data_IF_502604259129
#
_entry.id   IF_502604259129
#
_cell.length_a   1.000
_cell.length_b   1.000
_cell.length_c   1.000
_cell.angle_alpha   90.00
_cell.angle_beta   90.00
_cell.angle_gamma   90.00
#
_symmetry.space_group_name_H-M   'P 1'
#
loop_
_entity.id
_entity.type
_entity.pdbx_description
1 polymer ?
#
# COMPACT_ATOMS: atom_id res chain seq x y z
N UNK A 1 4.16 -14.92 10.30
CA UNK A 1 4.39 -14.03 8.82
C UNK A 1 4.81 -14.79 7.85
N UNK A 2 5.15 -15.90 8.02
CA UNK A 2 5.60 -16.73 6.27
C UNK A 2 4.99 -16.57 4.87
N UNK A 3 3.70 -16.83 5.32
CA UNK A 3 2.86 -16.26 3.29
C UNK A 3 2.81 -15.31 3.33
N UNK A 4 2.25 -14.31 4.15
CA UNK A 4 1.74 -12.76 4.46
C UNK A 4 2.91 -11.81 3.66
N UNK A 5 3.08 -11.35 3.17
CA UNK A 5 3.02 -9.65 2.29
C UNK A 5 3.25 -8.72 3.37
N UNK A 6 4.12 -8.42 3.35
CA UNK A 6 4.75 -6.75 3.74
C UNK A 6 4.98 -5.51 3.06
N UNK A 7 3.92 -5.06 2.83
CA UNK A 7 4.32 -3.43 2.20
C UNK A 7 4.41 -1.99 3.46
N UNK A 8 5.21 -1.51 3.17
CA UNK A 8 5.53 -0.69 4.32
C UNK A 8 5.53 0.84 2.84
N UNK A 9 4.74 1.79 3.09
CA UNK A 9 4.23 2.52 2.37
C UNK A 9 4.41 4.22 2.66
N UNK A 10 4.86 5.24 1.42
CA UNK A 10 5.13 6.63 1.92
C UNK A 10 6.80 6.95 2.55
N UNK A 11 7.35 6.24 1.90
CA UNK A 11 8.81 6.21 1.67
C UNK A 11 9.42 7.33 0.78
N UNK A 12 10.08 8.03 0.82
CA UNK A 12 11.21 8.94 -0.28
C UNK A 12 12.78 9.69 0.53
N UNK A 13 12.82 9.50 1.85
CA UNK A 13 13.92 9.82 2.02
C UNK A 13 15.30 8.81 2.10
N UNK A 14 16.56 8.79 1.49
CA UNK A 14 17.50 7.99 0.96
C UNK A 14 17.76 7.07 2.31
N UNK A 15 18.18 7.80 3.28
CA UNK A 15 18.66 7.00 4.62
C UNK A 15 17.26 6.04 5.46
N UNK A 16 16.31 6.80 4.82
CA UNK A 16 14.94 5.61 5.62
C UNK A 16 14.89 4.82 5.25
N UNK A 17 15.20 4.59 3.04
CA UNK A 17 14.55 4.03 2.35
C UNK A 17 16.21 2.50 2.88
N UNK A 18 16.96 3.22 3.24
CA UNK A 18 18.30 2.57 3.43
C UNK A 18 18.11 1.76 4.62
N UNK A 19 17.45 1.80 5.52
CA UNK A 19 17.35 1.45 7.01
C UNK A 19 15.89 0.28 6.97
N UNK A 20 15.21 1.24 5.92
CA UNK A 20 13.51 0.22 6.03
C UNK A 20 13.82 -1.02 5.14
N UNK A 21 14.43 -0.97 4.16
CA UNK A 21 15.12 -1.90 2.80
C UNK A 21 15.80 -3.29 3.89
N UNK A 22 16.51 -3.38 5.06
CA UNK A 22 17.21 -4.01 5.87
C UNK A 22 15.93 -4.89 6.42
N UNK A 23 14.69 -4.22 6.74
CA UNK A 23 13.62 -5.47 6.80
C UNK A 23 13.36 -6.07 5.83
N UNK A 24 13.32 -6.04 4.86
CA UNK A 24 13.61 -6.61 3.30
C UNK A 24 11.66 -7.31 3.21
N UNK A 25 11.09 -5.50 3.61
CA UNK A 25 9.79 -6.27 3.03
C UNK A 25 9.23 -6.32 1.38
N UNK A 26 8.25 -6.81 1.10
CA UNK A 26 8.33 -7.72 -0.10
C UNK A 26 7.57 -6.44 -0.74
N UNK A 27 7.65 -5.45 -0.15
CA UNK A 27 6.66 -4.17 -1.52
C UNK A 27 7.60 -2.50 -0.30
N UNK A 28 7.87 -1.47 -0.93
CA UNK A 28 8.07 -0.34 -0.63
C UNK A 28 7.23 0.45 -1.67
N UNK A 29 6.84 1.36 -1.03
CA UNK A 29 5.36 2.08 -2.02
C UNK A 29 6.05 3.24 -1.79
N UNK A 30 5.85 4.30 -2.70
CA UNK A 30 6.21 5.67 -3.38
C UNK A 30 5.22 6.23 -3.77
N UNK A 31 4.74 7.51 -2.63
CA UNK A 31 3.40 8.33 -2.96
C UNK A 31 3.90 9.44 -3.89
N UNK A 32 3.67 9.73 -5.29
CA UNK A 32 3.26 10.15 -6.27
C UNK A 32 2.26 11.40 -6.67
N UNK A 33 1.93 11.82 -5.01
CA UNK A 33 0.69 12.86 -4.86
C UNK A 33 1.50 14.11 -4.31
N UNK A 34 1.29 15.29 -5.19
CA UNK A 34 1.64 16.45 -4.39
C UNK A 34 1.41 17.09 -3.43
N UNK A 35 -0.17 16.80 -2.90
CA UNK A 35 -0.91 17.04 -1.35
C UNK A 35 -0.37 15.85 -0.38
N UNK A 36 0.15 15.27 -0.98
CA UNK A 36 0.35 14.15 0.29
C UNK A 36 1.79 14.87 1.04
N UNK A 37 1.86 14.98 2.76
CA UNK A 37 2.93 15.26 3.34
C UNK A 37 3.69 14.13 3.07
N UNK A 38 3.86 13.18 2.49
CA UNK A 38 5.16 11.91 1.90
C UNK A 38 5.19 11.65 0.42
N UNK A 39 4.97 12.49 0.15
CA UNK A 39 5.00 13.03 -1.27
C UNK A 39 6.55 12.80 -1.93
N UNK A 40 6.96 11.50 -2.79
CA UNK A 40 8.06 11.12 -3.53
C UNK A 40 8.10 11.68 -4.71
N UNK A 41 7.34 13.18 -4.80
CA UNK A 41 8.04 14.11 -6.43
C UNK A 41 9.15 14.63 -6.11
N UNK A 42 10.20 14.45 -6.90
CA UNK A 42 11.33 15.26 -6.89
C UNK A 42 12.61 14.58 -6.21
N UNK A 43 12.09 13.13 -5.78
CA UNK A 43 12.69 12.47 -5.08
C UNK A 43 13.90 11.48 -5.81
N UNK A 44 15.60 11.68 -5.75
CA UNK A 44 16.09 11.31 -6.71
C UNK A 44 15.75 9.36 -7.20
N UNK A 45 15.76 9.21 -8.46
CA UNK A 45 15.52 8.01 -8.68
C UNK A 45 16.25 6.93 -8.75
N UNK A 46 17.96 6.90 -8.13
CA UNK A 46 18.62 6.50 -7.80
C UNK A 46 18.43 5.75 -5.95
N UNK A 47 17.41 6.28 -5.39
CA UNK A 47 16.40 5.80 -4.40
C UNK A 47 16.31 4.53 -4.28
N UNK A 48 15.67 4.34 -5.77
CA UNK A 48 15.21 3.14 -5.84
C UNK A 48 16.19 1.97 -6.08
N UNK A 49 17.56 1.88 -6.41
CA UNK A 49 18.16 1.24 -6.18
C UNK A 49 19.02 0.55 -5.03
N UNK A 50 18.27 1.46 -3.60
CA UNK A 50 18.71 0.84 -2.53
C UNK A 50 17.78 -0.04 -2.29
N UNK A 51 17.14 -0.54 -3.02
CA UNK A 51 16.20 -1.33 -2.68
C UNK A 51 16.81 -2.97 -2.87
N UNK A 52 16.46 -3.80 -1.76
CA UNK A 52 16.75 -5.15 -2.36
C UNK A 52 16.10 -5.75 -3.92
N UNK A 53 16.69 -6.58 -4.29
CA UNK A 53 16.18 -7.25 -5.33
C UNK A 53 14.37 -8.30 -4.86
N UNK A 54 14.43 -8.34 -4.04
CA UNK A 54 13.24 -9.04 -3.54
C UNK A 54 12.05 -8.04 -3.15
N UNK A 55 12.67 -6.94 -2.54
CA UNK A 55 11.73 -5.52 -2.89
C UNK A 55 11.12 -5.24 -3.80
N UNK A 56 9.43 -5.16 -4.56
CA UNK A 56 9.03 -4.68 -5.44
C UNK A 56 8.99 -2.99 -4.91
N UNK A 57 9.39 -2.55 -5.69
CA UNK A 57 8.86 -0.75 -5.76
C UNK A 57 7.09 -0.95 -6.47
N UNK A 58 6.11 0.28 -5.27
CA UNK A 58 4.65 0.06 -5.77
C UNK A 58 4.67 1.48 -5.94
N UNK A 59 4.58 2.11 -7.12
CA UNK A 59 3.94 3.66 -7.49
C UNK A 59 2.28 4.06 -6.37
N UNK A 60 2.44 5.40 -5.87
CA UNK A 60 0.78 5.53 -5.64
C UNK A 60 0.69 6.92 -6.25
N UNK A 61 -0.66 6.57 -6.48
CA UNK A 61 -1.08 8.11 -7.28
C UNK A 61 -2.48 8.08 -6.73
N UNK A 62 -2.96 9.04 -7.06
CA UNK A 62 -4.70 9.84 -6.66
C UNK A 62 -4.98 10.51 -7.87
N UNK A 63 -5.94 10.35 -8.69
CA UNK A 63 -6.78 10.78 -9.73
C UNK A 63 -5.50 11.27 -10.82
N UNK A 64 -4.21 10.82 -10.71
CA UNK A 64 -3.76 11.34 -11.47
C UNK A 64 -3.92 10.76 -13.49
N UNK A 65 -3.48 11.17 -14.40
CA UNK A 65 -3.52 10.55 -15.74
C UNK A 65 -2.63 9.72 -15.96
N UNK A 66 -2.83 8.58 -17.21
CA UNK A 66 -1.89 7.57 -17.55
C UNK A 66 -0.77 7.79 -18.12
N UNK A 67 -1.15 9.17 -18.86
CA UNK A 67 0.56 9.38 -19.18
C UNK A 67 1.35 9.68 -18.16
N UNK A 68 1.02 10.30 -17.07
CA UNK A 68 1.56 11.13 -16.16
C UNK A 68 2.57 9.76 -15.12
N UNK A 69 1.47 8.73 -15.04
CA UNK A 69 1.65 7.48 -14.61
C UNK A 69 2.81 6.52 -14.77
N UNK A 70 2.61 6.98 -16.74
CA UNK A 70 3.89 5.46 -17.40
C UNK A 70 4.58 6.21 -16.83
N UNK A 71 4.87 7.58 -17.57
CA UNK A 71 6.12 8.39 -17.68
C UNK A 71 7.03 8.67 -16.29
N UNK A 72 6.44 8.43 -15.07
CA UNK A 72 6.66 8.18 -13.64
C UNK A 72 7.37 6.58 -13.54
N UNK A 73 6.74 5.63 -14.40
CA UNK A 73 6.73 4.33 -14.27
C UNK A 73 8.04 4.16 -14.62
N UNK A 74 8.20 4.48 -15.64
CA UNK A 74 9.43 4.28 -16.47
C UNK A 74 10.69 5.08 -16.14
N UNK A 75 10.59 6.02 -15.74
CA UNK A 75 11.60 7.09 -15.15
C UNK A 75 11.71 6.85 -13.66
N UNK A 76 11.15 5.79 -13.13
CA UNK A 76 11.75 5.05 -11.81
C UNK A 76 11.81 3.81 -12.05
N UNK A 77 11.72 2.93 -12.98
CA UNK A 77 11.78 1.37 -13.18
C UNK A 77 10.75 1.10 -11.93
N UNK A 78 9.75 1.79 -12.00
CA UNK A 78 8.36 1.10 -11.56
C UNK A 78 7.85 0.21 -12.63
N UNK A 79 7.04 -0.81 -11.93
CA UNK A 79 5.86 -2.08 -12.85
C UNK A 79 4.70 -2.07 -12.54
N UNK A 80 4.62 -1.91 -10.96
CA UNK A 80 3.67 -1.94 -9.93
C UNK A 80 2.94 -0.38 -10.08
N UNK A 81 1.72 -0.30 -10.11
CA UNK A 81 0.86 1.15 -9.41
C UNK A 81 -0.48 0.57 -8.11
N UNK A 82 -0.28 1.81 -7.33
CA UNK A 82 -1.38 1.82 -6.40
C UNK A 82 -2.40 2.76 -6.85
N UNK A 83 -3.66 2.60 -7.50
CA UNK A 83 -5.04 3.31 -7.88
C UNK A 83 -5.31 4.11 -6.45
N UNK A 84 -5.03 5.16 -5.40
CA UNK A 84 -5.75 5.87 -4.56
C UNK A 84 -6.42 6.11 -4.21
N UNK A 85 -7.14 7.34 -5.59
CA UNK A 85 -7.97 8.04 -5.58
C UNK A 85 -9.53 7.55 -6.45
N UNK A 86 -10.13 7.98 -7.59
CA UNK A 86 -11.31 7.49 -7.76
C UNK A 86 -11.27 6.95 -9.09
N UNK A 87 -10.69 6.61 -9.85
CA UNK A 87 -10.36 6.02 -10.64
C UNK A 87 -10.96 4.62 -10.91
N UNK A 88 -11.75 4.75 -12.34
CA UNK A 88 -12.40 3.91 -13.04
C UNK A 88 -12.27 2.13 -12.94
N UNK A 89 -12.94 1.40 -13.41
CA UNK A 89 -12.34 -0.43 -13.64
C UNK A 89 -11.73 -0.04 -15.38
N UNK A 90 -12.08 0.91 -16.19
CA UNK A 90 -11.69 1.23 -17.24
C UNK A 90 -10.50 1.47 -17.10
N UNK A 91 -10.51 2.52 -16.15
CA UNK A 91 -8.56 3.14 -16.17
C UNK A 91 -7.99 2.12 -15.70
N UNK A 92 -8.26 1.48 -14.73
CA UNK A 92 -7.47 0.01 -14.24
C UNK A 92 -6.60 -0.60 -15.77
N UNK A 93 -7.74 -0.60 -16.23
CA UNK A 93 -7.77 -1.86 -17.81
C UNK A 93 -6.39 -1.39 -18.78
N UNK A 94 -6.86 0.51 -18.56
CA UNK A 94 -6.12 0.97 -19.70
C UNK A 94 -4.83 0.68 -18.79
N UNK A 95 -4.34 1.37 -17.89
CA UNK A 95 -2.91 1.24 -17.06
C UNK A 95 -2.29 -0.36 -17.43
N UNK A 96 -3.41 -1.86 -17.39
CA UNK A 96 -2.66 -2.81 -17.53
C UNK A 96 -2.35 -3.65 -19.19
N UNK A 97 -3.28 -3.05 -19.81
CA UNK A 97 -2.38 -2.80 -21.24
C UNK A 97 -1.11 -2.49 -21.86
N UNK A 98 -1.03 -1.37 -20.91
CA UNK A 98 -0.03 -1.08 -20.75
C UNK A 98 1.29 -1.84 -20.45
N UNK A 99 1.32 -2.46 -19.90
CA UNK A 99 2.06 -3.67 -19.17
C UNK A 99 2.46 -3.18 -17.56
N UNK A 100 1.44 -2.19 -16.91
CA UNK A 100 1.50 -2.14 -15.62
C UNK A 100 0.90 -3.23 -14.43
N UNK A 101 1.28 -3.54 -13.29
CA UNK A 101 0.60 -4.23 -12.49
C UNK A 101 -0.23 -3.24 -11.78
N UNK A 102 -1.35 -3.73 -11.94
CA UNK A 102 -2.78 -2.46 -11.19
C UNK A 102 -3.06 -3.03 -9.98
N UNK A 103 -2.92 -2.05 -9.08
CA UNK A 103 -3.44 -2.19 -7.61
C UNK A 103 -4.95 -0.95 -7.35
N UNK A 104 -5.92 -1.08 -6.54
CA UNK A 104 -6.72 -0.45 -6.38
C UNK A 104 -6.98 -0.19 -4.81
N UNK A 105 -6.66 0.73 -4.39
CA UNK A 105 -7.26 1.61 -2.96
C UNK A 105 -8.81 1.78 -2.71
N UNK A 106 -8.99 1.20 -1.39
CA UNK A 106 -10.68 1.86 -1.25
C UNK A 106 -10.60 2.04 0.32
N UNK A 107 -11.65 3.24 0.15
CA UNK A 107 -11.11 3.53 1.92
C UNK A 107 -12.80 3.20 2.15
N UNK A 108 -12.45 1.85 3.69
CA UNK A 108 -13.86 1.34 4.23
C UNK A 108 -13.84 2.26 5.17
N UNK A 109 -15.56 2.05 5.47
CA UNK A 109 -15.95 2.09 6.90
C UNK A 109 -17.07 0.83 7.06
N UNK A 110 -17.80 0.72 8.30
CA UNK A 110 -18.49 -0.03 9.02
C UNK A 110 -19.78 -0.33 7.90
N UNK A 111 -20.02 0.83 6.97
CA UNK A 111 -21.21 0.48 6.01
C UNK A 111 -20.71 -0.27 4.59
N UNK A 112 -19.66 -0.42 4.26
CA UNK A 112 -19.03 0.06 3.02
C UNK A 112 -19.70 -1.51 1.85
N UNK A 113 -20.31 -0.91 1.19
CA UNK A 113 -20.78 -1.74 0.39
C UNK A 113 -19.56 -2.64 -0.72
N UNK A 114 -19.31 -3.69 -0.47
CA UNK A 114 -18.49 -4.45 -1.51
C UNK A 114 -19.21 -5.14 -2.71
N UNK A 115 -20.02 -4.94 -3.06
CA UNK A 115 -20.63 -5.09 -4.85
C UNK A 115 -19.71 -4.05 -5.21
N UNK A 116 -19.38 -2.45 -4.82
CA UNK A 116 -18.70 -1.56 -5.58
C UNK A 116 -17.06 -2.06 -6.32
N UNK A 117 -16.97 -2.99 -5.61
CA UNK A 117 -15.59 -3.68 -6.40
C UNK A 117 -16.05 -4.92 -7.31
N UNK A 118 -17.00 -5.37 -7.43
CA UNK A 118 -17.12 -6.46 -8.39
C UNK A 118 -16.85 -5.77 -9.72
N UNK A 119 -16.84 -4.40 -10.51
CA UNK A 119 -16.27 -4.17 -11.48
C UNK A 119 -14.76 -4.17 -11.64
N UNK A 120 -14.34 -4.19 -10.45
CA UNK A 120 -12.83 -4.27 -10.97
C UNK A 120 -12.18 -5.53 -10.14
N UNK A 121 -12.97 -6.23 -10.45
CA UNK A 121 -12.16 -7.85 -9.89
C UNK A 121 -11.54 -8.39 -11.09
N UNK A 122 -11.61 -8.23 -12.33
CA UNK A 122 -10.76 -8.46 -14.12
C UNK A 122 -10.10 -7.50 -14.08
N UNK A 123 -9.84 -6.30 -13.37
CA UNK A 123 -9.10 -4.83 -13.69
C UNK A 123 -7.72 -4.70 -13.16
N UNK A 124 -7.16 -5.53 -11.63
CA UNK A 124 -6.63 -5.27 -10.88
C UNK A 124 -6.40 -6.79 -10.35
N UNK A 125 -4.83 -6.79 -9.81
CA UNK A 125 -4.29 -7.67 -9.41
C UNK A 125 -4.69 -7.97 -7.75
N UNK A 126 -5.07 -6.58 -7.49
CA UNK A 126 -4.43 -6.63 -5.72
C UNK A 126 -5.58 -5.34 -5.07
N UNK A 127 -6.32 -5.25 -4.07
CA UNK A 127 -7.03 -4.43 -3.23
C UNK A 127 -6.07 -4.45 -2.39
N UNK A 128 -6.07 -2.74 -1.80
CA UNK A 128 -5.76 -2.33 -0.79
C UNK A 128 -6.62 -1.51 -0.24
N UNK A 129 -7.37 -2.39 1.12
CA UNK A 129 -8.47 -1.81 2.20
C UNK A 129 -7.65 -0.98 2.77
N UNK A 130 -8.04 0.76 2.46
CA UNK A 130 -7.47 1.07 4.09
C UNK A 130 -8.38 2.02 4.66
N UNK A 131 -8.49 2.58 5.70
CA UNK A 131 -9.76 3.33 6.35
C UNK A 131 -10.13 4.53 5.82
N UNK A 132 -11.66 4.59 5.57
CA UNK A 132 -12.71 6.33 4.77
C UNK A 132 -11.86 7.33 5.96
N UNK A 133 -11.20 8.18 5.11
CA UNK A 133 -11.07 9.11 5.73
C UNK A 133 -11.49 10.23 4.76
N UNK A 134 -11.60 11.69 5.52
CA UNK A 134 -12.12 13.20 4.32
C UNK A 134 -10.68 13.26 3.94
N UNK A 135 -9.28 13.11 4.30
CA UNK A 135 -8.22 13.20 3.91
C UNK A 135 -7.68 11.62 3.49
N UNK A 136 -7.23 11.82 2.12
CA UNK A 136 -6.74 10.48 1.23
C UNK A 136 -5.51 10.17 2.39
N UNK A 137 -5.55 8.77 2.65
CA UNK A 137 -4.87 8.51 3.86
C UNK A 137 -3.99 9.16 5.28
N UNK A 138 -3.62 8.34 5.93
CA UNK A 138 -3.14 8.89 7.08
C UNK A 138 -3.36 9.35 8.30
N UNK A 139 -4.39 9.13 8.45
CA UNK A 139 -5.59 9.68 9.86
C UNK A 139 -5.10 8.91 11.09
N UNK A 140 -4.49 7.78 11.13
CA UNK A 140 -4.13 6.73 11.72
C UNK A 140 -5.74 6.06 12.57
N UNK A 141 -6.79 6.78 12.13
CA UNK A 141 -7.86 5.91 12.13
C UNK A 141 -7.91 4.74 11.88
N UNK A 142 -9.00 3.74 12.42
CA UNK A 142 -9.14 2.15 11.78
C UNK A 142 -10.59 2.14 11.80
N UNK A 143 -11.06 1.26 10.78
CA UNK A 143 -12.45 0.69 10.46
C UNK A 143 -12.46 -0.51 11.54
N UNK A 144 -13.83 -1.18 11.71
CA UNK A 144 -13.88 -2.63 11.72
C UNK A 144 -13.33 -3.55 11.35
N UNK A 145 -12.24 -4.30 11.19
CA UNK A 145 -11.47 -5.30 10.56
C UNK A 145 -12.67 -6.43 10.54
N UNK A 146 -13.82 -6.41 11.30
CA UNK A 146 -14.70 -7.71 11.07
C UNK A 146 -15.55 -7.46 9.38
N UNK A 147 -15.41 -6.03 9.03
CA UNK A 147 -16.62 -5.92 8.54
C UNK A 147 -15.72 -6.71 6.90
N UNK A 148 -14.18 -7.08 6.53
CA UNK A 148 -14.06 -7.66 6.11
C UNK A 148 -14.49 -9.41 5.53
N UNK A 149 -14.95 -10.24 6.75
CA UNK A 149 -15.83 -11.29 6.64
C UNK A 149 -16.92 -11.72 5.85
N UNK A 150 -17.19 -9.93 5.09
CA UNK A 150 -18.53 -9.70 4.01
C UNK A 150 -17.69 -10.10 2.65
N UNK A 151 -16.40 -9.87 2.54
CA UNK A 151 -15.71 -10.12 1.64
C UNK A 151 -15.58 -11.24 0.85
N UNK A 152 -16.22 -11.48 -0.46
CA UNK A 152 -16.27 -12.98 -1.08
C UNK A 152 -15.73 -12.72 -2.19
N UNK A 153 -15.06 -11.72 -3.06
CA UNK A 153 -14.21 -11.70 -4.43
C UNK A 153 -12.73 -12.29 -3.64
N UNK A 154 -12.40 -13.27 -4.79
CA UNK A 154 -11.00 -13.77 -4.98
C UNK A 154 -10.16 -12.92 -5.82
N UNK A 155 -10.33 -11.87 -5.23
CA UNK A 155 -9.30 -10.85 -5.90
C UNK A 155 -8.07 -10.48 -4.31
N UNK A 156 -6.88 -10.56 -4.38
CA UNK A 156 -6.02 -11.32 -3.17
C UNK A 156 -5.95 -9.31 -2.85
N UNK A 157 -6.31 -9.30 -1.09
CA UNK A 157 -5.94 -7.58 -0.75
C UNK A 157 -4.98 -7.92 -0.08
N UNK A 158 -4.24 -6.16 0.79
CA UNK A 158 -3.71 -6.13 1.69
C UNK A 158 -4.68 -5.35 2.20
N UNK A 159 -4.37 -5.23 3.74
CA UNK A 159 -5.23 -4.67 4.92
C UNK A 159 -4.45 -3.47 5.28
N UNK A 160 -4.62 -2.56 4.98
CA UNK A 160 -4.12 -0.95 5.40
C UNK A 160 -4.85 -0.35 6.55
N UNK A 161 -4.50 1.07 6.65
CA UNK A 161 -4.99 2.16 7.46
C UNK A 161 -5.10 2.04 9.33
N UNK A 162 -4.34 2.95 9.77
CA UNK A 162 -4.20 2.61 11.19
C UNK A 162 -3.74 1.74 11.68
N UNK A 163 -3.02 0.80 11.02
CA UNK A 163 -2.09 -0.41 11.52
C UNK A 163 -1.09 0.18 12.54
N UNK A 164 -0.86 0.26 13.58
CA UNK A 164 -0.05 0.51 14.66
C UNK A 164 0.30 -0.91 15.53
N UNK A 165 1.65 -0.10 16.23
CA UNK A 165 2.35 -1.35 17.09
C UNK A 165 1.43 -1.53 18.14
N UNK A 166 0.49 -1.45 18.69
CA UNK A 166 -0.51 -2.13 19.30
C UNK A 166 -1.54 -2.84 18.64
N UNK A 167 -1.29 -3.19 17.70
CA UNK A 167 -2.21 -3.97 16.69
C UNK A 167 -1.87 -5.49 16.27
N UNK A 168 -0.68 -5.68 16.81
CA UNK A 168 0.37 -6.80 16.15
C UNK A 168 -1.14 -8.12 16.24
N UNK A 169 -1.59 -8.39 17.64
CA UNK A 169 -2.57 -9.28 17.55
C UNK A 169 -3.62 -9.68 17.10
N UNK A 170 -4.08 -8.59 16.57
CA UNK A 170 -4.90 -8.34 15.82
C UNK A 170 -5.02 -8.58 14.55
N UNK A 171 -3.95 -8.02 13.74
CA UNK A 171 -3.05 -8.36 12.64
C UNK A 171 -2.83 -10.03 12.47
N UNK A 172 -1.75 -10.58 13.81
CA UNK A 172 -2.17 -12.11 13.70
C UNK A 172 -3.21 -12.57 13.45
N UNK A 173 -4.22 -12.46 14.15
CA UNK A 173 -5.86 -12.90 13.96
C UNK A 173 -6.40 -12.92 12.60
N UNK A 174 -6.54 -11.60 12.17
CA UNK A 174 -6.58 -11.48 10.68
C UNK A 174 -6.14 -12.29 9.44
N UNK A 175 -4.75 -12.54 9.54
CA UNK A 175 -4.23 -13.80 8.52
C UNK A 175 -4.76 -14.58 8.28
N UNK A 176 -5.63 -15.34 8.72
CA UNK A 176 -6.58 -16.60 9.00
C UNK A 176 -7.55 -15.90 7.74
N UNK A 177 -7.95 -14.88 7.44
CA UNK A 177 -9.24 -14.50 6.46
C UNK A 177 -8.59 -15.01 4.96
N UNK A 178 -9.42 -15.03 4.52
CA UNK A 178 -9.30 -15.96 3.14
C UNK A 178 -9.70 -14.64 1.95
N UNK A 179 -7.77 -14.67 1.06
CA UNK A 179 -7.58 -13.53 -0.10
C UNK A 179 -7.13 -12.35 0.90
N UNK A 180 -6.71 -12.23 2.14
CA UNK A 180 -5.54 -11.75 2.80
C UNK A 180 -4.45 -11.64 2.43
N UNK A 181 -4.02 -10.64 1.42
CA UNK A 181 -2.55 -11.16 0.99
C UNK A 181 -1.45 -10.80 2.05
N UNK A 182 -1.62 -9.93 2.79
CA UNK A 182 -0.47 -9.17 4.12
C UNK A 182 -0.76 -7.90 4.10
N UNK A 183 -0.20 -7.04 4.71
CA UNK A 183 -0.64 -5.81 5.21
C UNK A 183 0.53 -4.51 4.99
N UNK A 184 -0.43 -3.30 5.08
CA UNK A 184 0.51 -1.73 4.26
C UNK A 184 0.66 -1.25 5.52
N UNK A 185 1.54 -0.92 6.00
CA UNK A 185 2.51 0.32 7.01
C UNK A 185 2.30 1.41 6.23
N UNK A 186 2.13 2.47 7.33
CA UNK A 186 2.58 3.76 6.68
C UNK A 186 2.61 4.74 8.37
N UNK A 187 1.58 5.61 8.58
CA UNK A 187 1.59 6.43 9.43
C UNK A 187 1.86 6.30 10.70
N UNK A 188 1.73 5.31 11.32
CA UNK A 188 1.63 5.14 12.60
C UNK A 188 3.31 4.09 13.10
N UNK A 189 3.79 4.22 11.90
CA UNK A 189 5.13 3.86 12.39
C UNK A 189 5.91 5.08 11.80
N UNK A 190 6.01 6.38 11.67
CA UNK A 190 6.81 7.38 11.63
C UNK A 190 7.22 8.37 12.87
N UNK A 191 8.43 8.65 12.80
CA UNK A 191 8.58 9.74 13.51
C UNK A 191 8.30 11.01 12.73
N UNK A 192 8.29 11.63 11.44
CA UNK A 192 7.51 12.34 10.90
C UNK A 192 7.22 12.03 9.66
N UNK A 193 6.28 12.76 8.68
CA UNK A 193 5.52 12.25 7.82
C UNK A 193 6.70 11.90 6.71
N UNK A 194 6.87 10.62 5.66
CA UNK A 194 7.35 10.66 5.00
C UNK A 194 9.43 9.91 5.40
N UNK A 195 9.27 9.53 7.01
CA UNK A 195 9.95 9.11 7.44
C UNK A 195 10.00 8.03 8.36
N UNK A 196 10.10 6.85 8.36
CA UNK A 196 9.90 5.56 9.26
C UNK A 196 10.60 5.64 10.49
N UNK A 197 9.81 4.93 11.24
CA UNK A 197 10.88 4.80 12.67
C UNK A 197 11.35 3.40 12.76
N UNK A 198 12.64 3.10 12.50
CA UNK A 198 12.95 1.56 12.19
C UNK A 198 12.76 1.05 13.29
N UNK A 199 13.11 1.59 14.37
CA UNK A 199 12.38 0.13 15.66
C UNK A 199 11.31 0.07 15.90
N UNK A 200 10.40 0.76 16.13
CA UNK A 200 9.42 0.52 15.97
C UNK A 200 8.75 -0.64 14.91
N UNK A 201 9.02 -0.20 13.23
CA UNK A 201 8.94 -0.92 12.36
C UNK A 201 9.65 -2.91 12.66
N UNK A 202 10.91 -2.40 13.36
CA UNK A 202 11.36 -4.15 13.88
C UNK A 202 10.66 -4.41 14.90
N UNK A 203 10.37 -4.14 16.08
CA UNK A 203 9.70 -4.48 16.96
C UNK A 203 8.46 -5.36 16.23
N UNK A 204 7.79 -4.37 15.92
CA UNK A 204 6.59 -5.16 14.88
C UNK A 204 6.26 -6.49 14.26
N UNK A 205 7.32 -6.25 13.18
CA UNK A 205 7.87 -7.57 12.15
C UNK A 205 7.91 -8.07 13.02
N UNK A 206 9.04 -8.10 14.25
CA UNK A 206 9.52 -9.46 14.79
C UNK A 206 8.70 -9.96 15.52
N UNK A 207 7.77 -9.31 16.06
CA UNK A 207 6.15 -9.81 16.90
C UNK A 207 4.96 -10.67 15.46
N UNK A 208 5.09 -10.22 14.48
CA UNK A 208 4.12 -10.95 13.49
C UNK A 208 5.05 -11.93 13.00
N UNK A 209 5.90 -12.47 13.23
CA UNK A 209 6.98 -13.69 12.68
C UNK A 209 7.37 -14.63 14.09
N UNK A 210 6.99 -14.22 15.21
CA UNK A 210 7.26 -15.60 15.86
C UNK A 210 5.68 -16.39 15.81
#
# INVERSE_FOLDING_TARGET
MRDKKLKICGMRDADNIREIAALSPDYMGFIFYDKSPRSAIGMPQSNLSLLSSATRPVGVFVNESAETIHAICNAYGIDTVQLHGAETPLFCRELQSRGLHVWKAFGLDDGFDFSLLTPYKDTVEMFVFDTKTSAHGGSGQRFDWKILDRYTLDVPYLLSGGIGPEASDEVLRSFSRPHLAGIDLNSRFESSPGFKDSEKLTNFVITLTK
#
